data_IF_327958276830
#
_entry.id   IF_327958276830
#
_cell.length_a   1.000
_cell.length_b   1.000
_cell.length_c   1.000
_cell.angle_alpha   90.00
_cell.angle_beta   90.00
_cell.angle_gamma   90.00
#
_symmetry.space_group_name_H-M   'P 1'
#
loop_
_entity.id
_entity.type
_entity.pdbx_description
1 polymer ?
#
# COMPACT_ATOMS: atom_id res chain seq x y z
N UNK A 1 32.90 -17.47 -25.42
CA UNK A 1 33.04 -18.37 -25.06
C UNK A 1 31.73 -19.26 -25.17
N UNK A 2 31.29 -19.97 -25.93
CA UNK A 2 29.98 -20.34 -26.24
C UNK A 2 29.36 -21.55 -24.87
N UNK A 3 28.48 -21.07 -23.94
CA UNK A 3 27.60 -22.00 -23.09
C UNK A 3 27.61 -23.21 -23.46
N UNK A 4 28.31 -24.52 -23.05
CA UNK A 4 28.15 -26.14 -23.69
C UNK A 4 26.86 -26.83 -22.89
N UNK A 5 26.22 -26.22 -21.77
CA UNK A 5 24.84 -26.49 -21.16
C UNK A 5 23.66 -26.99 -22.13
N UNK A 6 23.25 -28.29 -21.98
CA UNK A 6 21.86 -28.42 -22.81
C UNK A 6 20.88 -29.20 -21.60
N UNK A 7 19.87 -29.46 -22.02
CA UNK A 7 18.50 -30.08 -21.38
C UNK A 7 19.11 -31.15 -20.70
N UNK A 8 20.25 -32.17 -21.25
CA UNK A 8 20.23 -33.28 -20.38
C UNK A 8 22.01 -32.81 -19.55
N UNK A 9 22.21 -31.97 -19.88
CA UNK A 9 23.37 -31.49 -18.49
C UNK A 9 22.81 -31.87 -17.13
N UNK A 10 23.95 -32.40 -16.35
CA UNK A 10 23.65 -32.60 -14.90
C UNK A 10 23.89 -30.71 -14.14
N UNK A 11 22.74 -30.96 -13.21
CA UNK A 11 22.46 -29.56 -12.68
C UNK A 11 24.15 -29.81 -11.86
N UNK A 12 24.06 -30.83 -11.36
CA UNK A 12 25.72 -30.78 -10.51
C UNK A 12 26.50 -30.11 -11.18
N UNK A 13 26.45 -30.69 -12.54
CA UNK A 13 28.03 -30.54 -13.53
C UNK A 13 28.08 -29.02 -14.39
N UNK A 14 27.15 -28.06 -13.60
CA UNK A 14 27.06 -26.43 -14.49
C UNK A 14 28.21 -25.91 -14.01
N UNK A 15 28.68 -25.19 -15.09
CA UNK A 15 30.17 -24.24 -14.66
C UNK A 15 29.56 -23.18 -14.19
N UNK A 16 30.23 -22.25 -13.73
CA UNK A 16 29.64 -20.52 -13.09
C UNK A 16 29.16 -20.05 -14.25
N UNK A 17 30.42 -20.26 -15.77
CA UNK A 17 29.91 -19.64 -16.91
C UNK A 17 28.35 -20.42 -17.26
N UNK A 18 28.18 -21.35 -17.61
CA UNK A 18 26.74 -21.93 -17.72
C UNK A 18 25.65 -20.67 -16.78
N UNK A 19 25.72 -20.59 -15.06
CA UNK A 19 25.28 -20.37 -14.32
C UNK A 19 24.98 -18.96 -14.76
N UNK A 20 25.86 -17.77 -15.20
CA UNK A 20 25.63 -16.03 -15.55
C UNK A 20 25.21 -16.79 -16.68
N UNK A 21 25.34 -17.34 -17.53
CA UNK A 21 24.75 -17.25 -19.17
C UNK A 21 22.97 -17.94 -19.14
N UNK A 22 22.96 -18.36 -18.08
CA UNK A 22 21.48 -18.97 -17.42
C UNK A 22 20.54 -17.87 -16.95
N UNK A 23 21.38 -16.60 -16.08
CA UNK A 23 20.56 -16.20 -15.71
C UNK A 23 20.64 -15.15 -16.44
N UNK A 24 21.62 -14.60 -17.19
CA UNK A 24 21.13 -13.71 -18.39
C UNK A 24 19.92 -14.13 -19.39
N UNK A 25 19.61 -14.75 -19.22
CA UNK A 25 18.51 -15.34 -20.17
C UNK A 25 17.15 -15.25 -19.11
N UNK A 26 17.16 -15.69 -17.84
CA UNK A 26 16.24 -15.53 -16.80
C UNK A 26 16.02 -13.88 -16.89
N UNK A 27 16.57 -13.30 -17.08
CA UNK A 27 16.31 -11.47 -16.61
C UNK A 27 15.75 -10.91 -18.16
N UNK A 28 16.16 -11.61 -19.36
CA UNK A 28 15.56 -11.18 -20.85
C UNK A 28 14.48 -12.34 -21.26
N UNK A 29 14.02 -13.44 -20.40
CA UNK A 29 12.55 -14.13 -20.44
C UNK A 29 11.11 -13.27 -19.86
N UNK A 30 10.13 -13.07 -20.43
CA UNK A 30 9.36 -13.18 -19.65
C UNK A 30 8.64 -13.90 -19.10
N UNK A 31 8.57 -14.40 -17.96
CA UNK A 31 7.45 -14.95 -17.19
C UNK A 31 6.30 -14.75 -16.62
N UNK A 32 5.32 -15.88 -16.64
CA UNK A 32 3.98 -15.49 -15.53
C UNK A 32 4.14 -14.46 -14.58
N UNK A 33 3.11 -13.91 -13.96
CA UNK A 33 3.26 -12.92 -12.42
C UNK A 33 3.18 -14.55 -11.64
N UNK A 34 4.33 -14.63 -10.58
CA UNK A 34 3.49 -15.26 -9.41
C UNK A 34 2.26 -15.10 -8.81
N UNK A 35 2.06 -16.22 -8.36
CA UNK A 35 0.79 -16.28 -7.80
C UNK A 35 0.83 -15.69 -6.24
N UNK A 36 -0.44 -14.68 -6.00
CA UNK A 36 -0.19 -14.23 -4.77
C UNK A 36 -1.10 -14.93 -3.39
N UNK A 37 -1.50 -16.15 -3.64
CA UNK A 37 -2.12 -16.60 -2.59
C UNK A 37 -1.20 -17.33 -1.62
N UNK A 38 0.08 -17.20 -1.90
CA UNK A 38 0.63 -17.34 -0.35
C UNK A 38 0.64 -15.66 0.47
N UNK A 39 -0.03 -15.10 0.29
CA UNK A 39 -0.40 -13.47 0.77
C UNK A 39 -1.18 -13.66 1.90
N UNK A 40 -1.16 -13.19 2.56
CA UNK A 40 -2.18 -12.90 3.89
C UNK A 40 -2.47 -11.62 4.46
N UNK A 41 -2.95 -10.67 3.46
CA UNK A 41 -3.19 -9.79 3.96
C UNK A 41 -4.26 -9.59 5.12
N UNK A 42 -4.51 -8.22 5.87
CA UNK A 42 -5.40 -8.45 7.26
C UNK A 42 -6.91 -7.98 6.55
N UNK A 43 -7.37 -7.71 5.34
CA UNK A 43 -8.39 -7.59 4.66
C UNK A 43 -9.24 -6.63 5.39
N UNK A 44 -10.00 -5.97 4.21
CA UNK A 44 -11.03 -4.81 4.28
C UNK A 44 -11.77 -4.68 5.37
N UNK A 45 -12.70 -5.51 5.60
CA UNK A 45 -13.27 -5.45 6.63
C UNK A 45 -13.11 -5.68 8.08
N UNK A 46 -11.69 -6.50 8.51
CA UNK A 46 -10.90 -6.59 9.57
C UNK A 46 -10.01 -4.71 9.80
N UNK A 47 -9.41 -4.54 8.83
CA UNK A 47 -8.84 -3.57 8.80
C UNK A 47 -9.97 -1.65 8.89
N UNK A 48 -10.87 -2.27 8.70
CA UNK A 48 -12.08 -1.32 8.98
C UNK A 48 -12.42 -0.87 10.43
N UNK A 49 -13.16 -2.59 11.34
CA UNK A 49 -13.36 -2.51 12.35
C UNK A 49 -12.48 -2.59 13.75
N UNK A 50 -11.12 -2.79 13.33
CA UNK A 50 -9.65 -1.97 13.96
C UNK A 50 -9.63 -0.65 14.02
N UNK A 51 -9.71 -0.15 12.73
CA UNK A 51 -9.35 1.58 13.06
C UNK A 51 -10.79 2.38 13.86
N UNK A 52 -11.75 1.56 13.36
CA UNK A 52 -13.61 2.43 14.11
C UNK A 52 -13.30 2.00 15.29
N UNK A 53 -12.92 1.20 16.14
CA UNK A 53 -12.61 0.71 17.48
C UNK A 53 -11.85 1.35 17.93
N UNK A 54 -10.74 1.52 17.06
CA UNK A 54 -9.21 2.76 18.25
C UNK A 54 -9.83 4.00 17.92
N UNK A 55 -10.20 4.67 17.32
CA UNK A 55 -10.14 5.59 16.34
C UNK A 55 -11.51 6.25 16.42
N UNK A 56 -12.42 6.08 16.54
CA UNK A 56 -13.60 5.96 16.68
C UNK A 56 -13.83 7.45 15.16
N UNK A 57 -13.60 7.32 14.10
CA UNK A 57 -13.36 8.57 13.47
C UNK A 57 -15.43 8.41 12.79
N UNK A 58 -15.34 9.76 11.96
CA UNK A 58 -16.41 9.92 11.65
C UNK A 58 -17.05 9.06 10.40
N UNK A 59 -16.45 8.67 9.50
CA UNK A 59 -16.06 7.78 8.21
C UNK A 59 -14.78 7.25 8.32
N UNK A 60 -15.08 6.18 7.56
CA UNK A 60 -13.51 4.84 7.29
C UNK A 60 -13.85 4.24 5.80
N UNK A 61 -12.96 4.72 5.22
CA UNK A 61 -12.80 3.34 3.91
C UNK A 61 -11.50 2.72 3.34
N UNK A 62 -11.96 1.32 3.37
CA UNK A 62 -10.80 0.57 3.25
C UNK A 62 -10.79 0.39 1.58
N UNK A 63 -9.67 -0.05 1.20
CA UNK A 63 -9.11 -0.89 0.01
C UNK A 63 -8.24 -2.08 0.29
N UNK A 64 -8.07 -3.06 -0.61
CA UNK A 64 -7.33 -4.34 -0.55
C UNK A 64 -7.33 -4.50 -2.03
N UNK A 65 -6.08 -3.79 -2.64
CA UNK A 65 -5.23 -4.38 -4.47
C UNK A 65 -5.82 -5.75 -4.59
N UNK A 66 -5.71 -6.03 -5.68
CA UNK A 66 -5.06 -7.25 -6.27
C UNK A 66 -3.84 -7.37 -6.23
N UNK A 67 -3.24 -8.59 -5.92
CA UNK A 67 -1.70 -9.33 -6.55
C UNK A 67 -0.82 -8.07 -7.85
N UNK A 68 0.30 -7.44 -7.06
CA UNK A 68 1.21 -7.01 -8.20
C UNK A 68 2.53 -8.17 -7.86
N UNK A 69 3.48 -7.65 -8.42
CA UNK A 69 4.77 -8.15 -8.42
C UNK A 69 5.81 -7.44 -8.44
N UNK A 70 6.64 -6.90 -7.96
CA UNK A 70 7.73 -6.77 -7.39
C UNK A 70 9.31 -7.24 -7.68
N UNK A 71 10.33 -7.28 -8.55
CA UNK A 71 11.25 -7.96 -8.95
C UNK A 71 11.33 -9.52 -8.35
N UNK A 72 10.20 -10.06 -8.95
CA UNK A 72 9.51 -11.34 -9.25
C UNK A 72 9.02 -12.11 -7.83
N UNK A 73 8.84 -10.82 -7.02
CA UNK A 73 8.54 -11.11 -5.33
C UNK A 73 6.38 -10.62 -5.74
N UNK A 74 5.29 -11.50 -5.27
CA UNK A 74 4.01 -10.44 -4.94
C UNK A 74 3.97 -10.20 -3.79
N UNK A 75 3.43 -9.05 -4.42
CA UNK A 75 2.88 -8.10 -3.00
C UNK A 75 1.28 -7.88 -2.88
N UNK A 76 0.68 -7.24 -2.03
CA UNK A 76 -0.67 -6.51 -2.04
C UNK A 76 -0.79 -5.24 -1.40
N UNK A 77 -1.09 -4.43 -1.97
CA UNK A 77 -1.54 -2.92 -0.97
C UNK A 77 -2.71 -2.98 -0.30
N UNK A 78 -2.87 -2.80 0.73
CA UNK A 78 -4.27 -2.47 1.57
C UNK A 78 -4.00 -1.14 2.06
N UNK A 79 -4.98 0.24 1.57
CA UNK A 79 -4.83 0.69 2.29
C UNK A 79 -6.59 1.37 3.24
N UNK A 80 -6.53 1.59 4.11
CA UNK A 80 -7.69 2.88 4.61
C UNK A 80 -7.97 4.34 5.00
N UNK A 81 -8.25 4.73 4.68
CA UNK A 81 -8.35 6.36 5.13
C UNK A 81 -9.93 6.77 6.03
N UNK A 82 -9.28 6.94 7.13
CA UNK A 82 -10.60 7.51 8.40
C UNK A 82 -10.48 9.40 7.96
N UNK A 83 -11.56 9.91 8.34
CA UNK A 83 -11.82 11.11 8.36
C UNK A 83 -12.63 11.46 9.57
N UNK A 84 -12.02 12.31 10.18
CA UNK A 84 -12.83 12.97 11.79
C UNK A 84 -12.59 12.20 13.30
N UNK A 85 -13.08 12.31 13.95
CA UNK A 85 -13.09 11.82 15.06
C UNK A 85 -12.91 12.56 16.41
N UNK A 86 -14.11 12.46 17.29
CA UNK A 86 -14.21 13.34 18.43
C UNK A 86 -13.18 12.84 19.11
N UNK A 87 -12.19 12.47 19.50
CA UNK A 87 -11.07 11.99 20.45
C UNK A 87 -9.74 12.20 19.92
N UNK A 88 -9.26 12.45 18.53
CA UNK A 88 -7.90 12.95 18.32
C UNK A 88 -7.18 13.99 17.77
N UNK A 89 -6.98 14.65 17.60
CA UNK A 89 -6.42 16.15 17.67
C UNK A 89 -6.42 16.83 16.12
N UNK A 90 -6.78 17.08 15.71
CA UNK A 90 -7.23 17.85 14.20
C UNK A 90 -5.32 17.80 13.66
N UNK A 91 -5.24 16.97 12.48
CA UNK A 91 -3.85 16.59 12.03
C UNK A 91 -4.17 15.44 10.98
N UNK A 92 -3.35 15.32 10.19
CA UNK A 92 -2.41 14.26 9.15
C UNK A 92 -2.05 13.53 9.59
N UNK A 93 -2.36 11.87 10.15
CA UNK A 93 -1.86 11.13 10.03
C UNK A 93 -1.66 9.67 9.22
N UNK A 94 -0.32 8.92 9.28
CA UNK A 94 -0.07 7.90 8.62
C UNK A 94 0.51 6.35 9.66
N UNK A 95 -0.38 6.19 9.47
CA UNK A 95 -0.14 4.46 10.06
C UNK A 95 0.10 3.34 9.25
N UNK A 96 2.06 2.95 8.79
CA UNK A 96 2.10 1.91 8.14
C UNK A 96 2.74 1.05 8.58
N UNK A 97 2.01 0.06 7.97
CA UNK A 97 2.38 -1.31 8.06
C UNK A 97 3.07 -2.44 7.06
N UNK A 98 3.74 -3.41 7.44
CA UNK A 98 4.55 -4.34 6.46
C UNK A 98 4.48 -5.60 7.06
N UNK A 99 4.03 -6.60 6.66
CA UNK A 99 3.48 -8.32 6.51
C UNK A 99 3.04 -8.03 8.13
N UNK A 100 1.84 -7.15 8.47
CA UNK A 100 1.16 -6.95 9.94
C UNK A 100 1.90 -6.45 10.59
N UNK A 101 2.83 -5.98 10.76
CA UNK A 101 3.92 -5.32 11.75
C UNK A 101 3.95 -3.63 11.45
N UNK A 102 3.98 -3.07 12.71
CA UNK A 102 3.82 -1.49 12.35
C UNK A 102 5.15 -1.03 12.20
N UNK A 103 5.36 0.14 11.45
CA UNK A 103 6.35 0.79 11.09
C UNK A 103 6.34 2.30 11.99
N UNK A 104 7.54 2.35 12.85
CA UNK A 104 7.11 3.45 14.07
C UNK A 104 8.38 4.43 13.63
N UNK A 105 9.80 4.15 13.09
CA UNK A 105 10.19 5.23 12.99
C UNK A 105 10.61 5.61 11.77
N UNK A 106 11.08 6.61 11.29
CA UNK A 106 11.80 7.13 10.01
C UNK A 106 10.97 7.31 8.79
N UNK A 107 9.49 8.21 8.78
CA UNK A 107 8.28 7.86 8.18
C UNK A 107 8.87 8.73 7.23
N UNK A 108 9.21 9.89 7.41
CA UNK A 108 9.83 10.80 6.51
C UNK A 108 10.48 10.41 4.88
N UNK A 109 11.30 9.16 4.91
CA UNK A 109 11.83 8.23 3.95
C UNK A 109 11.17 7.48 2.92
N UNK A 110 9.67 6.86 4.14
CA UNK A 110 9.41 5.79 3.08
C UNK A 110 8.07 6.25 2.42
N UNK A 111 7.93 5.61 1.44
CA UNK A 111 7.29 5.39 -0.25
C UNK A 111 5.75 5.46 0.44
N UNK A 112 5.30 4.83 1.56
CA UNK A 112 3.64 5.35 1.83
C UNK A 112 3.55 6.49 2.17
N UNK A 113 4.76 7.38 3.28
CA UNK A 113 4.85 8.99 2.88
C UNK A 113 4.69 9.88 2.71
N UNK A 114 5.41 9.78 1.71
CA UNK A 114 5.79 10.36 0.50
C UNK A 114 4.69 10.56 -0.58
N UNK A 115 4.36 9.32 -1.13
CA UNK A 115 3.34 8.83 -1.77
C UNK A 115 1.90 9.62 -1.15
N UNK A 116 1.90 9.69 0.33
CA UNK A 116 0.20 10.22 0.94
C UNK A 116 0.59 11.49 1.07
N UNK A 117 1.49 11.92 1.34
CA UNK A 117 1.82 13.58 1.62
C UNK A 117 1.87 14.59 -0.32
N UNK A 118 2.39 13.34 -1.23
CA UNK A 118 2.12 14.34 -2.67
C UNK A 118 1.11 13.54 -3.43
N UNK A 119 0.18 12.91 -2.33
CA UNK A 119 -1.25 12.75 -3.03
C UNK A 119 -2.47 14.27 -3.04
N UNK A 120 -2.81 14.33 -4.21
CA UNK A 120 -4.02 15.38 -4.52
C UNK A 120 -4.97 15.06 -3.99
N UNK A 121 -5.37 15.44 -2.15
CA UNK A 121 -6.46 14.86 -1.57
C UNK A 121 -7.70 16.24 -1.95
N UNK A 122 -6.90 17.22 -2.42
CA UNK A 122 -8.36 17.97 -2.48
C UNK A 122 -9.07 17.78 -3.87
N UNK A 123 -8.75 16.85 -4.89
CA UNK A 123 -9.70 16.60 -6.04
C UNK A 123 -10.70 15.48 -5.64
N UNK A 124 -10.37 15.01 -4.46
CA UNK A 124 -11.74 14.40 -3.40
C UNK A 124 -12.48 15.09 -2.15
N UNK A 125 -12.28 16.75 -2.10
CA UNK A 125 -12.73 17.16 -1.80
C UNK A 125 -12.54 16.87 0.03
N UNK A 126 -11.18 16.28 0.06
CA UNK A 126 -10.91 15.97 1.63
C UNK A 126 -9.29 17.11 1.40
N UNK A 127 -9.66 18.11 2.53
CA UNK A 127 -8.87 18.84 2.80
C UNK A 127 -7.84 18.45 4.25
N UNK A 128 -6.43 18.47 3.95
CA UNK A 128 -5.66 17.98 5.17
C UNK A 128 -5.36 18.97 6.10
N UNK A 129 -5.68 20.57 6.16
CA UNK A 129 -5.52 21.33 6.61
C UNK A 129 -7.04 21.67 7.42
N UNK A 130 -8.12 21.14 6.99
CA UNK A 130 -9.43 21.16 7.58
C UNK A 130 -9.82 19.91 8.35
N UNK A 131 -9.70 19.06 8.15
CA UNK A 131 -10.49 17.57 8.45
C UNK A 131 -9.29 16.76 9.41
N UNK A 132 -9.58 16.37 10.48
CA UNK A 132 -8.81 15.00 10.83
C UNK A 132 -9.01 14.23 10.11
N UNK A 133 -7.29 13.48 9.16
CA UNK A 133 -7.14 12.45 8.27
C UNK A 133 -6.44 11.61 9.34
N UNK A 134 -6.64 9.97 8.82
CA UNK A 134 -5.76 9.17 9.36
C UNK A 134 -5.83 8.13 8.11
N UNK A 135 -4.52 7.94 7.49
CA UNK A 135 -4.16 7.30 6.58
C UNK A 135 -3.40 5.92 6.69
N UNK A 136 -3.99 4.58 6.81
CA UNK A 136 -3.47 3.34 6.98
C UNK A 136 -2.87 2.64 6.19
N UNK A 137 -1.52 3.08 5.03
CA UNK A 137 -1.14 1.93 3.96
C UNK A 137 -0.48 1.18 4.27
N UNK A 138 -0.70 -0.30 4.01
CA UNK A 138 -0.16 -1.47 4.13
C UNK A 138 0.26 -2.67 2.96
N UNK A 139 1.59 -2.69 3.51
CA UNK A 139 2.01 -3.96 1.90
C UNK A 139 2.21 -5.34 2.75
N UNK A 140 1.29 -6.18 1.99
CA UNK A 140 1.84 -7.64 2.01
C UNK A 140 2.98 -8.17 1.29
N UNK A 141 3.53 -8.96 1.40
CA UNK A 141 4.64 -9.34 0.52
C UNK A 141 5.91 -10.72 0.64
N UNK A 142 6.16 -11.11 0.18
CA UNK A 142 7.45 -12.19 0.38
C UNK A 142 8.79 -11.52 0.35
N UNK A 143 8.81 -11.03 -0.19
CA UNK A 143 9.91 -9.83 -0.04
C UNK A 143 9.58 -7.98 -0.25
N UNK A 144 9.80 -7.10 0.51
CA UNK A 144 9.53 -6.02 1.02
C UNK A 144 10.87 -5.14 1.19
N UNK A 145 11.08 -4.55 -0.01
CA UNK A 145 12.16 -3.45 -0.04
C UNK A 145 12.16 -2.53 0.88
N UNK A 146 12.97 -3.09 2.23
CA UNK A 146 13.17 -2.18 3.31
C UNK A 146 13.98 -1.41 3.05
N UNK A 147 14.72 -0.26 3.70
CA UNK A 147 16.02 0.32 3.73
C UNK A 147 16.63 -0.50 4.57
N UNK A 148 18.27 -1.20 4.03
CA UNK A 148 19.39 -1.69 4.18
C UNK A 148 19.76 -1.54 5.65
N UNK A 149 19.32 -0.49 6.49
CA UNK A 149 19.03 -0.13 7.63
C UNK A 149 18.39 -0.40 8.80
N UNK A 150 18.29 -1.73 8.66
CA UNK A 150 17.22 -1.75 9.91
C UNK A 150 15.54 -2.15 9.65
N UNK A 151 14.81 -2.65 8.64
CA UNK A 151 13.67 -2.66 8.09
C UNK A 151 12.80 -1.50 8.68
N UNK A 152 13.33 -0.04 8.94
CA UNK A 152 12.39 0.89 9.49
C UNK A 152 11.72 1.49 8.83
N UNK A 153 11.66 1.65 7.41
CA UNK A 153 11.07 2.34 6.30
C UNK A 153 10.96 1.46 4.62
N UNK A 154 10.00 1.61 4.16
CA UNK A 154 10.20 1.00 2.38
C UNK A 154 10.77 2.01 1.88
N UNK A 155 11.58 1.00 0.42
CA UNK A 155 12.33 1.92 -0.03
C UNK A 155 10.95 2.55 -1.07
N UNK A 156 11.76 3.71 -1.93
CA UNK A 156 10.91 3.87 -2.88
C UNK A 156 10.75 3.57 -4.09
N UNK A 157 10.17 2.29 -4.53
CA UNK A 157 10.22 1.53 -5.76
C UNK A 157 8.86 1.80 -6.64
N UNK A 158 9.14 2.07 -7.56
CA UNK A 158 7.95 3.35 -8.70
C UNK A 158 6.27 2.27 -8.47
N UNK A 159 6.37 0.65 -8.57
CA UNK A 159 5.61 -0.72 -8.75
C UNK A 159 4.90 -0.34 -7.09
N UNK A 160 5.49 -0.20 -6.40
CA UNK A 160 5.22 0.22 -4.83
C UNK A 160 4.67 1.29 -5.20
N UNK A 161 4.97 2.27 -4.83
CA UNK A 161 4.24 3.74 -5.83
C UNK A 161 2.88 3.78 -5.76
N UNK A 162 2.92 3.27 -6.79
CA UNK A 162 1.87 3.63 -7.92
C UNK A 162 0.71 2.46 -7.21
N UNK A 163 1.17 1.12 -6.72
CA UNK A 163 0.23 0.46 -5.99
C UNK A 163 -0.38 1.18 -4.76
N UNK A 164 0.07 1.84 -4.20
CA UNK A 164 -0.11 2.35 -3.05
C UNK A 164 -1.44 3.93 -3.59
N UNK A 165 -0.38 4.43 -4.46
CA UNK A 165 -1.57 5.30 -4.93
C UNK A 165 -2.69 5.41 -5.51
N UNK A 166 -2.34 4.19 -6.50
CA UNK A 166 -4.12 3.56 -6.98
C UNK A 166 -5.19 2.99 -5.68
N UNK A 167 -4.65 2.46 -4.78
CA UNK A 167 -5.23 1.97 -3.42
C UNK A 167 -5.79 3.17 -2.84
N UNK A 168 -5.16 4.41 -2.64
CA UNK A 168 -5.53 5.27 -2.07
C UNK A 168 -6.55 6.07 -2.59
N UNK A 169 -6.54 6.31 -4.05
CA UNK A 169 -7.40 6.99 -5.13
C UNK A 169 -9.02 6.34 -4.89
N UNK A 170 -8.91 4.93 -4.68
CA UNK A 170 -10.11 3.66 -4.23
C UNK A 170 -10.92 4.44 -3.02
N UNK A 171 -9.76 4.25 -2.18
CA UNK A 171 -10.71 5.10 -1.07
C UNK A 171 -11.08 6.09 -1.22
N UNK A 172 -10.43 7.28 -1.84
CA UNK A 172 -11.07 8.86 -1.86
C UNK A 172 -12.24 8.34 -2.67
N UNK A 173 -12.24 7.43 -3.24
CA UNK A 173 -13.66 7.56 -4.25
C UNK A 173 -14.89 7.00 -4.01
N UNK A 174 -14.48 6.32 -2.52
CA UNK A 174 -15.86 5.93 -1.77
C UNK A 174 -16.09 6.63 -0.74
N UNK A 175 -15.41 7.69 -0.40
CA UNK A 175 -15.83 8.79 0.68
C UNK A 175 -15.76 9.86 -0.21
N UNK A 176 -15.78 10.13 -0.91
CA UNK A 176 -16.39 11.35 -2.13
C UNK A 176 -17.81 11.86 -2.30
N UNK A 177 -18.29 10.75 -2.26
CA UNK A 177 -20.14 10.81 -2.08
C UNK A 177 -20.92 11.09 -0.30
N UNK A 178 -20.01 10.53 0.27
CA UNK A 178 -20.26 10.27 1.87
C UNK A 178 -20.28 12.08 2.64
N UNK A 179 -19.31 12.50 1.93
CA UNK A 179 -18.80 13.85 2.34
C UNK A 179 -19.48 14.76 1.83
N UNK A 180 -19.92 14.70 0.75
CA UNK A 180 -21.29 15.46 -0.22
C UNK A 180 -22.37 15.28 0.47
N UNK A 181 -22.69 14.46 0.95
CA UNK A 181 -24.17 14.26 1.78
C UNK A 181 -23.39 14.84 3.05
N UNK A 182 -22.94 14.57 3.81
CA UNK A 182 -22.43 15.55 5.14
C UNK A 182 -22.50 17.12 5.38
N UNK A 183 -22.18 17.70 3.74
CA UNK A 183 -21.91 19.26 3.26
C UNK A 183 -23.64 19.29 3.22
N UNK A 184 -24.05 18.40 2.36
CA UNK A 184 -25.36 18.56 2.35
C UNK A 184 -26.60 18.73 3.58
N UNK A 185 -26.51 17.83 4.15
CA UNK A 185 -27.06 17.68 5.43
C UNK A 185 -26.97 18.63 6.39
N UNK A 186 -25.92 19.53 6.81
CA UNK A 186 -25.55 20.66 7.20
C UNK A 186 -26.44 21.52 6.58
N UNK A 187 -26.90 21.89 5.61
CA UNK A 187 -27.56 23.32 4.92
C UNK A 187 -29.10 22.86 4.93
N UNK A 188 -29.47 21.80 5.61
CA UNK A 188 -31.00 22.39 6.23
C UNK A 188 -31.08 22.95 8.00
N UNK A 189 -30.76 24.16 8.10
CA UNK A 189 -31.53 24.41 9.11
C UNK A 189 -32.68 23.67 9.84
N UNK A 190 -32.68 23.43 11.24
CA UNK A 190 -33.74 22.62 11.98
C UNK A 190 -35.04 23.80 11.79
N UNK A 191 -36.43 23.72 11.13
CA UNK A 191 -37.27 24.74 11.41
C UNK A 191 -37.70 24.16 12.77
N UNK A 192 -37.49 24.88 13.38
CA UNK A 192 -37.96 24.77 15.24
C UNK A 192 -38.95 25.80 14.68
N UNK A 193 -40.15 25.16 15.18
CA UNK A 193 -41.79 26.01 15.20
C UNK A 193 -41.36 25.99 16.47
#
# INVERSE_FOLDING_TARGET
MGSTCSSKTLLKSLTEGDVITIYNLFMEISFPDPSGDCLRPVGEHNLYMGIKKELQPDMVATFTSSTKVCLGHPFIVEAAISLGGKCVKPGFYIYRFANKIPLLNKGEFDVFTQTAINFNWNRYKINPAKHIIGVFPSIVGTKIPFNWMGKEYIEEVDEIKFAVKATLKKCCIQLKPLLAKKVSGRSKPKQTL
#
